data_IF_284069998333
#
_entry.id   IF_284069998333
#
_cell.length_a   1.000
_cell.length_b   1.000
_cell.length_c   1.000
_cell.angle_alpha   90.00
_cell.angle_beta   90.00
_cell.angle_gamma   90.00
#
_symmetry.space_group_name_H-M   'P 1'
#
loop_
_entity.id
_entity.type
_entity.pdbx_description
1 polymer ?
#
# COMPACT_ATOMS: atom_id res chain seq x y z
N UNK A 1 38.16 48.31 -39.30
CA UNK A 1 37.08 47.71 -39.55
C UNK A 1 36.60 46.99 -38.31
N UNK A 2 34.97 47.39 -38.02
CA UNK A 2 34.69 46.88 -37.15
C UNK A 2 33.67 46.29 -37.45
N UNK A 3 33.57 44.61 -36.97
CA UNK A 3 32.83 43.42 -36.97
C UNK A 3 31.63 43.08 -36.05
N UNK A 4 30.38 43.97 -36.67
CA UNK A 4 29.18 43.94 -36.41
C UNK A 4 28.53 42.40 -35.76
N UNK A 5 28.65 41.79 -34.42
CA UNK A 5 27.81 40.34 -34.49
C UNK A 5 26.97 40.85 -33.64
N UNK A 6 25.93 41.47 -34.74
CA UNK A 6 24.42 41.07 -34.24
C UNK A 6 24.22 39.22 -34.15
N UNK A 7 24.05 39.32 -32.81
CA UNK A 7 23.32 37.72 -32.29
C UNK A 7 21.71 38.10 -32.30
N UNK A 8 21.33 37.49 -33.25
CA UNK A 8 19.70 37.41 -33.67
C UNK A 8 19.42 36.74 -32.26
N UNK A 9 18.71 37.11 -31.32
CA UNK A 9 17.60 36.48 -30.47
C UNK A 9 17.01 36.20 -31.00
N UNK A 10 16.77 34.85 -31.50
CA UNK A 10 15.05 34.19 -31.88
C UNK A 10 14.53 34.18 -31.03
N UNK A 11 13.13 35.33 -30.99
CA UNK A 11 12.64 35.40 -30.16
C UNK A 11 11.28 33.86 -30.94
N UNK A 12 12.01 32.74 -29.55
CA UNK A 12 11.16 31.50 -30.22
C UNK A 12 9.57 31.95 -29.01
N UNK A 13 8.46 31.75 -30.20
CA UNK A 13 7.31 32.10 -30.26
C UNK A 13 6.66 31.55 -29.16
N UNK A 14 5.65 31.74 -28.17
CA UNK A 14 4.77 31.80 -26.87
C UNK A 14 4.46 30.62 -27.04
N UNK A 15 3.69 29.67 -28.60
CA UNK A 15 3.39 28.61 -29.00
C UNK A 15 4.64 28.31 -29.25
N UNK A 16 5.70 28.11 -29.22
CA UNK A 16 6.78 27.03 -29.46
C UNK A 16 7.02 26.65 -28.08
N UNK A 17 7.29 27.42 -27.47
CA UNK A 17 7.44 27.65 -25.44
C UNK A 17 6.53 26.36 -24.74
N UNK A 18 5.30 26.75 -25.72
CA UNK A 18 3.70 26.08 -24.77
C UNK A 18 4.04 24.56 -25.68
N UNK A 19 4.67 24.30 -26.61
CA UNK A 19 4.71 23.14 -27.20
C UNK A 19 5.84 22.16 -26.75
N UNK A 20 7.15 23.25 -26.81
CA UNK A 20 8.34 22.01 -26.07
C UNK A 20 8.47 22.06 -24.71
N UNK A 21 7.21 22.31 -23.99
CA UNK A 21 6.81 22.50 -22.53
C UNK A 21 6.03 20.88 -22.50
N UNK A 22 4.44 21.08 -23.78
CA UNK A 22 3.64 19.69 -23.40
C UNK A 22 4.77 18.75 -24.09
N UNK A 23 5.73 18.55 -24.49
CA UNK A 23 6.42 17.78 -25.11
C UNK A 23 7.39 17.03 -24.07
N UNK A 24 7.69 18.14 -22.99
CA UNK A 24 8.58 18.11 -21.89
C UNK A 24 7.63 17.19 -20.44
N UNK A 25 6.45 17.87 -20.86
CA UNK A 25 5.86 16.65 -20.01
C UNK A 25 5.47 15.49 -20.12
N UNK A 26 5.71 15.23 -21.94
CA UNK A 26 5.70 13.80 -22.18
C UNK A 26 6.57 12.91 -21.62
N UNK A 27 7.95 13.47 -21.41
CA UNK A 27 9.05 12.87 -21.09
C UNK A 27 9.41 11.83 -19.64
N UNK A 28 8.66 12.99 -18.99
CA UNK A 28 8.48 12.63 -17.60
C UNK A 28 7.67 12.17 -17.02
N UNK A 29 7.95 10.58 -15.87
CA UNK A 29 6.57 10.04 -15.80
C UNK A 29 6.33 10.95 -14.07
N UNK A 30 5.34 10.35 -13.40
CA UNK A 30 5.01 11.12 -12.16
C UNK A 30 5.72 10.13 -10.94
N UNK A 31 6.72 10.93 -10.00
CA UNK A 31 7.93 10.43 -9.23
C UNK A 31 6.79 9.07 -8.18
N UNK A 32 5.50 8.99 -8.12
CA UNK A 32 5.04 8.48 -7.48
C UNK A 32 4.34 7.09 -8.29
N UNK A 33 4.01 7.23 -9.36
CA UNK A 33 3.75 6.11 -10.53
C UNK A 33 5.57 5.50 -10.89
N UNK A 34 6.40 6.39 -10.60
CA UNK A 34 7.80 5.71 -10.95
C UNK A 34 7.81 4.79 -10.08
N UNK A 35 7.71 5.27 -8.83
CA UNK A 35 7.90 4.50 -7.34
C UNK A 35 7.20 3.11 -7.71
N UNK A 36 5.73 3.10 -8.18
CA UNK A 36 5.18 1.58 -8.18
C UNK A 36 6.28 1.13 -9.43
N UNK A 37 6.56 1.51 -10.30
CA UNK A 37 7.47 0.90 -11.09
C UNK A 37 8.27 0.12 -10.84
N UNK A 38 8.92 0.99 -9.60
CA UNK A 38 10.40 -0.09 -9.04
C UNK A 38 9.83 -1.12 -7.76
N UNK A 39 8.55 -0.48 -7.96
CA UNK A 39 8.12 -1.73 -6.69
C UNK A 39 7.53 -2.99 -7.18
N UNK A 40 7.18 -2.77 -8.74
CA UNK A 40 6.40 -4.09 -9.58
C UNK A 40 7.83 -4.89 -9.85
N UNK A 41 9.15 -4.33 -10.05
CA UNK A 41 10.08 -5.19 -10.65
C UNK A 41 10.53 -6.25 -9.04
N UNK A 42 10.47 -5.50 -7.96
CA UNK A 42 10.62 -6.03 -6.76
C UNK A 42 9.47 -7.74 -6.63
N UNK A 43 8.49 -7.23 -7.12
CA UNK A 43 7.14 -8.49 -7.08
C UNK A 43 7.53 -9.00 -8.40
N UNK A 44 8.28 -8.96 -9.65
CA UNK A 44 8.91 -10.11 -10.73
C UNK A 44 9.54 -10.84 -10.04
N UNK A 45 10.56 -10.09 -9.24
CA UNK A 45 11.52 -11.27 -8.97
C UNK A 45 10.38 -12.48 -7.76
N UNK A 46 9.44 -12.33 -7.19
CA UNK A 46 8.71 -12.90 -6.66
C UNK A 46 7.84 -13.67 -8.08
N UNK A 47 7.67 -13.57 -8.32
CA UNK A 47 6.83 -14.26 -9.65
C UNK A 47 8.31 -15.22 -10.56
N UNK A 48 9.49 -15.21 -10.99
CA UNK A 48 10.44 -15.52 -11.10
C UNK A 48 10.54 -16.86 -10.84
N UNK A 49 10.46 -17.84 -11.61
CA UNK A 49 10.44 -19.18 -11.00
C UNK A 49 11.77 -19.84 -11.19
N UNK A 50 12.89 -19.28 -11.36
CA UNK A 50 14.70 -19.42 -11.08
C UNK A 50 14.91 -19.00 -9.74
N UNK A 51 14.33 -17.80 -9.09
CA UNK A 51 14.11 -18.05 -7.60
C UNK A 51 13.95 -18.83 -6.64
N UNK A 52 14.86 -19.32 -5.28
CA UNK A 52 14.04 -20.43 -4.79
C UNK A 52 13.10 -19.88 -3.81
N UNK A 53 12.21 -21.19 -4.04
CA UNK A 53 10.29 -20.61 -3.46
C UNK A 53 11.01 -19.55 -2.47
N UNK A 54 11.22 -19.80 -0.70
CA UNK A 54 11.39 -19.31 0.33
C UNK A 54 12.08 -17.87 -0.02
N UNK A 55 13.00 -17.39 -1.10
CA UNK A 55 13.41 -16.26 -1.82
C UNK A 55 12.60 -15.49 -2.34
N UNK A 56 11.45 -16.20 -3.02
CA UNK A 56 9.71 -15.52 -3.29
C UNK A 56 9.11 -15.17 -2.63
N UNK A 57 9.07 -15.82 -1.46
CA UNK A 57 8.11 -15.22 -0.46
C UNK A 57 8.53 -13.87 0.25
N UNK A 58 10.19 -14.33 0.31
CA UNK A 58 10.56 -13.00 0.95
C UNK A 58 10.30 -11.65 -0.29
N UNK A 59 10.19 -11.68 -1.41
CA UNK A 59 10.14 -10.77 -2.46
C UNK A 59 8.78 -10.28 -2.80
N UNK A 60 7.99 -11.20 -1.78
CA UNK A 60 6.42 -10.73 -2.43
C UNK A 60 6.00 -10.38 -0.65
N UNK A 61 7.05 -10.28 0.45
CA UNK A 61 6.85 -9.76 1.72
C UNK A 61 6.97 -8.02 1.63
N UNK A 62 8.71 -8.30 1.05
CA UNK A 62 9.58 -6.90 0.53
C UNK A 62 8.44 -6.12 -0.08
N UNK A 63 7.63 -6.60 -1.18
CA UNK A 63 6.24 -5.50 -1.85
C UNK A 63 5.53 -5.03 -1.11
N UNK A 64 5.27 -6.06 -0.72
CA UNK A 64 3.86 -5.76 0.44
C UNK A 64 4.45 -4.50 1.44
N UNK A 65 5.22 -4.68 2.53
CA UNK A 65 6.15 -3.77 3.18
C UNK A 65 6.58 -2.39 2.51
N UNK A 66 7.12 -2.79 1.34
CA UNK A 66 7.14 -1.19 0.59
C UNK A 66 5.84 -0.18 0.43
N UNK A 67 4.82 -0.78 -0.50
CA UNK A 67 3.67 -0.72 -0.60
C UNK A 67 2.76 -0.17 0.84
N UNK A 68 3.04 -0.51 1.49
CA UNK A 68 2.70 -0.50 3.22
C UNK A 68 3.35 1.03 3.03
N UNK A 69 4.44 1.08 3.49
CA UNK A 69 5.16 2.82 3.89
C UNK A 69 4.96 3.55 2.64
N UNK A 70 5.03 3.20 1.31
CA UNK A 70 4.42 4.15 0.10
C UNK A 70 3.02 4.33 0.59
N UNK A 71 2.12 3.91 0.91
CA UNK A 71 0.66 4.54 1.05
C UNK A 71 0.77 5.64 2.42
N UNK A 72 1.25 4.68 3.82
CA UNK A 72 1.78 5.80 5.15
C UNK A 72 2.38 7.40 4.83
N UNK A 73 3.47 6.82 3.64
CA UNK A 73 4.47 8.66 3.80
C UNK A 73 3.81 9.26 2.81
N UNK A 74 3.85 8.43 1.04
CA UNK A 74 3.28 9.27 0.13
C UNK A 74 2.45 9.95 -0.49
N UNK A 75 1.35 8.57 0.06
CA UNK A 75 -0.11 8.47 -0.42
C UNK A 75 -0.83 9.65 0.96
N UNK A 76 -0.22 9.48 2.02
CA UNK A 76 -0.91 10.47 3.21
C UNK A 76 -0.03 11.56 3.20
N UNK A 77 1.36 12.01 2.48
CA UNK A 77 1.52 13.32 2.02
C UNK A 77 0.84 14.09 1.02
N UNK A 78 0.22 13.20 -0.20
CA UNK A 78 -0.76 13.68 -1.32
C UNK A 78 -2.12 13.77 -0.84
N UNK A 79 -2.60 13.50 0.42
CA UNK A 79 -4.20 13.58 0.79
C UNK A 79 -3.60 15.01 1.55
N UNK A 80 -2.63 15.21 2.37
CA UNK A 80 -1.85 16.19 2.98
C UNK A 80 -2.36 17.57 2.05
N UNK A 81 -1.24 17.32 1.07
CA UNK A 81 -1.34 18.69 0.17
C UNK A 81 -2.19 18.83 -0.06
N UNK A 82 -3.58 18.05 -0.39
CA UNK A 82 -4.66 18.13 -0.95
C UNK A 82 -5.93 18.92 -0.04
N UNK A 83 -5.59 18.88 1.42
CA UNK A 83 -6.35 19.31 2.51
C UNK A 83 -5.79 20.79 2.16
N UNK A 84 -4.10 21.17 2.12
CA UNK A 84 -3.83 22.50 2.14
C UNK A 84 -4.26 23.14 0.83
N UNK A 85 -4.15 22.84 -0.35
CA UNK A 85 -4.34 23.42 -1.30
C UNK A 85 -4.46 22.39 -2.78
N UNK A 86 -5.51 22.23 -2.55
CA UNK A 86 -6.16 21.59 -3.79
C UNK A 86 -5.60 21.15 -5.02
N UNK A 87 -5.56 23.00 -5.66
CA UNK A 87 -5.12 23.19 -7.05
C UNK A 87 -3.27 22.84 -7.30
N UNK A 88 -2.40 22.63 -6.31
CA UNK A 88 -1.07 22.55 -6.11
C UNK A 88 -0.90 21.41 -7.06
N UNK A 89 -0.21 21.66 -7.34
CA UNK A 89 0.82 20.69 -9.18
C UNK A 89 2.18 20.57 -8.83
N UNK A 90 2.62 19.21 -8.97
CA UNK A 90 3.95 18.69 -8.80
C UNK A 90 4.86 19.13 -10.54
N UNK A 91 5.91 19.57 -9.73
CA UNK A 91 6.81 20.09 -10.74
C UNK A 91 6.83 19.72 -12.16
N UNK A 92 6.78 18.43 -12.54
CA UNK A 92 7.24 17.58 -13.59
C UNK A 92 5.84 17.20 -14.35
N UNK A 93 5.07 16.64 -14.22
CA UNK A 93 3.73 16.02 -14.57
C UNK A 93 3.00 17.24 -15.02
N UNK A 94 2.75 18.16 -13.46
CA UNK A 94 2.04 19.14 -13.59
C UNK A 94 0.63 18.75 -13.10
N UNK A 95 0.47 17.07 -12.10
CA UNK A 95 -0.48 16.35 -11.83
C UNK A 95 -1.03 17.35 -10.87
N UNK A 96 -2.26 17.13 -10.31
CA UNK A 96 -2.60 17.74 -9.07
C UNK A 96 -2.56 16.61 -8.04
N UNK A 97 -2.56 16.61 -6.55
CA UNK A 97 -2.67 15.42 -5.58
C UNK A 97 -3.95 14.63 -5.65
N UNK A 98 -4.94 14.68 -6.63
CA UNK A 98 -6.29 14.03 -6.67
C UNK A 98 -6.08 13.35 -8.06
N UNK A 99 -5.11 14.13 -9.45
CA UNK A 99 -4.96 13.11 -10.24
C UNK A 99 -3.85 12.08 -9.79
N UNK A 100 -3.33 12.33 -9.01
CA UNK A 100 -1.82 11.49 -8.84
C UNK A 100 -2.16 9.93 -7.92
N UNK A 101 -3.42 10.53 -6.63
CA UNK A 101 -3.92 9.36 -6.10
C UNK A 101 -5.20 8.36 -7.19
N UNK A 102 -5.62 9.24 -8.00
CA UNK A 102 -6.58 8.60 -9.00
C UNK A 102 -6.12 8.03 -10.21
N UNK A 103 -4.54 8.05 -10.53
CA UNK A 103 -3.49 7.39 -10.85
C UNK A 103 -2.99 6.26 -10.66
N UNK A 104 -2.33 6.53 -9.02
CA UNK A 104 -1.78 5.19 -8.62
C UNK A 104 -3.43 4.13 -8.08
N UNK A 105 -3.81 4.42 -7.55
CA UNK A 105 -5.17 3.43 -7.06
C UNK A 105 -5.88 2.23 -8.08
N UNK A 106 -5.69 2.36 -9.47
CA UNK A 106 -5.66 1.27 -9.69
C UNK A 106 -4.46 0.74 -10.60
N UNK A 107 -3.50 1.46 -10.58
CA UNK A 107 -1.93 0.63 -10.49
C UNK A 107 -1.94 -0.44 -9.32
N UNK A 108 -1.93 -0.08 -8.17
CA UNK A 108 -2.05 -0.77 -7.40
C UNK A 108 -2.88 -1.78 -7.09
N UNK A 109 -4.44 -1.36 -7.40
CA UNK A 109 -5.11 -2.71 -7.76
C UNK A 109 -4.52 -4.20 -8.49
N UNK A 110 -3.82 -3.53 -9.78
CA UNK A 110 -3.62 -4.39 -10.63
C UNK A 110 -2.36 -5.15 -10.24
N UNK A 111 -1.22 -4.47 -9.40
CA UNK A 111 -0.46 -4.80 -8.49
C UNK A 111 -0.54 -6.17 -7.99
N UNK A 112 -1.76 -5.21 -6.92
CA UNK A 112 -2.29 -6.60 -5.62
C UNK A 112 -2.86 -7.64 -6.75
N UNK A 113 -3.76 -7.59 -7.37
CA UNK A 113 -4.02 -9.21 -8.13
C UNK A 113 -2.74 -9.84 -8.99
N UNK A 114 -1.81 -9.13 -9.13
CA UNK A 114 -0.65 -10.16 -9.52
C UNK A 114 0.11 -10.75 -8.31
N UNK A 115 0.31 -9.90 -7.18
CA UNK A 115 0.86 -10.45 -5.97
C UNK A 115 -0.32 -11.70 -5.22
N UNK A 116 -1.30 -11.62 -5.23
CA UNK A 116 -2.14 -12.33 -4.43
C UNK A 116 -2.11 -13.95 -5.55
N UNK A 117 -2.19 -13.90 -6.96
CA UNK A 117 -2.34 -15.32 -7.62
C UNK A 117 -0.71 -15.69 -7.47
N UNK A 118 0.25 -14.47 -7.60
CA UNK A 118 1.81 -15.32 -7.28
C UNK A 118 1.48 -15.76 -6.02
N UNK A 119 1.29 -14.96 -4.83
CA UNK A 119 0.78 -15.71 -3.06
C UNK A 119 0.10 -17.41 -3.24
N UNK A 120 -0.74 -17.17 -4.14
CA UNK A 120 -1.68 -18.57 -4.34
C UNK A 120 -0.81 -19.94 -4.77
N UNK A 121 -0.07 -19.45 -5.84
CA UNK A 121 1.19 -20.45 -6.45
C UNK A 121 2.22 -20.73 -5.32
N UNK A 122 2.50 -19.64 -5.25
CA UNK A 122 3.36 -20.34 -3.77
C UNK A 122 3.36 -21.31 -2.70
N UNK A 123 2.01 -20.76 -2.10
CA UNK A 123 1.50 -21.21 -1.12
C UNK A 123 1.14 -22.75 -1.63
N UNK A 124 0.80 -23.24 -2.95
CA UNK A 124 0.68 -25.08 -3.38
C UNK A 124 1.51 -25.43 -3.58
N UNK A 125 2.97 -24.36 -3.78
CA UNK A 125 4.32 -25.08 -3.96
C UNK A 125 4.85 -25.28 -2.68
N UNK A 126 4.44 -24.68 -1.83
CA UNK A 126 5.15 -25.09 -0.22
C UNK A 126 4.22 -26.33 0.38
N UNK A 127 3.33 -27.07 0.02
CA UNK A 127 2.48 -27.99 0.18
C UNK A 127 2.94 -29.56 -0.56
N UNK A 128 3.92 -29.04 -1.73
CA UNK A 128 4.37 -29.90 -2.29
C UNK A 128 6.07 -30.61 -1.34
N UNK A 129 6.32 -29.57 -0.19
CA UNK A 129 7.11 -29.50 0.57
C UNK A 129 7.23 -30.13 2.02
N UNK A 130 5.60 -30.61 1.90
CA UNK A 130 5.18 -30.77 3.41
C UNK A 130 4.41 -29.45 4.12
N UNK A 131 4.62 -28.06 3.65
CA UNK A 131 4.54 -27.18 4.16
C UNK A 131 2.80 -26.37 4.38
N UNK A 132 1.99 -26.28 5.31
CA UNK A 132 0.86 -26.71 4.99
C UNK A 132 0.46 -24.69 5.81
N UNK A 133 -0.18 -24.43 5.14
CA UNK A 133 -0.98 -23.09 6.15
C UNK A 133 -2.14 -23.72 6.54
N UNK A 134 -2.54 -23.74 7.66
CA UNK A 134 -3.87 -24.21 8.70
C UNK A 134 -4.87 -23.53 8.63
N UNK A 135 -5.95 -24.10 7.88
CA UNK A 135 -7.11 -23.32 8.23
C UNK A 135 -7.62 -23.84 9.45
N UNK A 136 -7.99 -22.81 10.43
CA UNK A 136 -8.67 -23.51 11.85
C UNK A 136 -10.49 -23.86 11.89
N UNK A 137 -10.55 -23.39 10.50
CA UNK A 137 -12.09 -24.41 10.58
C UNK A 137 -12.34 -25.51 10.20
N UNK A 138 -11.16 -26.45 9.76
CA UNK A 138 -10.81 -27.58 9.10
C UNK A 138 -9.85 -28.24 10.14
N UNK A 139 -9.65 -28.20 11.62
CA UNK A 139 -8.68 -28.09 12.23
C UNK A 139 -9.57 -29.53 13.28
N UNK A 140 -8.73 -30.79 13.78
CA UNK A 140 -8.84 -31.70 14.53
C UNK A 140 -9.37 -31.78 15.87
N UNK A 141 -10.12 -32.04 16.37
CA UNK A 141 -10.38 -31.90 17.75
C UNK A 141 -9.32 -31.62 18.77
N UNK A 142 -8.11 -32.37 18.53
CA UNK A 142 -7.12 -32.67 19.36
C UNK A 142 -5.90 -31.52 18.84
N UNK A 143 -5.94 -30.64 17.79
CA UNK A 143 -5.53 -29.83 17.40
C UNK A 143 -6.56 -28.37 18.11
N UNK A 144 -7.97 -28.25 17.77
CA UNK A 144 -8.62 -27.43 18.59
C UNK A 144 -8.22 -27.56 20.47
N UNK A 145 -8.25 -28.38 21.09
CA UNK A 145 -7.93 -28.09 22.23
C UNK A 145 -6.45 -27.72 22.62
N UNK A 146 -5.00 -27.77 21.61
CA UNK A 146 -4.40 -27.48 21.90
C UNK A 146 -4.31 -25.60 21.72
N UNK A 147 -5.02 -25.46 20.33
CA UNK A 147 -4.72 -23.97 20.27
C UNK A 147 -5.88 -23.22 21.49
N UNK A 148 -7.04 -23.70 21.84
CA UNK A 148 -7.82 -23.14 22.85
C UNK A 148 -6.55 -23.11 24.12
N UNK A 149 -6.26 -24.35 24.58
CA UNK A 149 -5.00 -24.32 25.73
C UNK A 149 -4.24 -22.69 25.30
N UNK A 150 -3.36 -23.13 24.30
CA UNK A 150 -2.66 -22.00 24.19
C UNK A 150 -3.01 -20.25 23.94
N UNK A 151 -4.24 -20.10 23.40
CA UNK A 151 -4.66 -18.88 23.67
C UNK A 151 -4.79 -18.61 25.08
N UNK A 152 -5.79 -19.53 25.64
CA UNK A 152 -5.83 -19.03 27.26
C UNK A 152 -4.30 -18.68 28.06
N UNK A 153 -3.52 -19.04 27.96
CA UNK A 153 -2.28 -19.08 28.63
C UNK A 153 -1.81 -18.37 28.02
N UNK A 154 -1.15 -18.27 26.58
CA UNK A 154 0.07 -17.21 26.21
C UNK A 154 -1.10 -15.67 25.37
N UNK A 155 -2.32 -15.83 25.13
CA UNK A 155 -2.46 -14.48 24.32
C UNK A 155 -3.81 -13.82 24.85
N UNK A 156 -4.49 -14.64 25.72
CA UNK A 156 -5.59 -13.86 26.36
C UNK A 156 -5.18 -13.27 27.44
N UNK A 157 -4.39 -13.11 28.34
CA UNK A 157 -3.95 -12.16 29.37
C UNK A 157 -3.31 -10.68 28.26
N UNK A 158 -3.02 -11.03 27.29
CA UNK A 158 -1.92 -10.09 26.71
C UNK A 158 -3.68 -9.02 26.41
N UNK A 159 -4.66 -9.42 25.76
CA UNK A 159 -5.67 -8.86 25.57
C UNK A 159 -6.50 -7.89 26.33
N UNK A 160 -6.30 -6.52 26.30
CA UNK A 160 -6.64 -5.41 26.73
C UNK A 160 -8.36 -5.02 26.01
N UNK A 161 -9.46 -5.18 26.07
CA UNK A 161 -10.46 -5.08 25.77
C UNK A 161 -10.93 -3.20 26.17
N UNK A 162 -10.73 -2.38 24.94
CA UNK A 162 -11.94 -1.17 24.94
C UNK A 162 -13.12 -1.16 24.68
N UNK A 163 -13.70 -0.04 25.94
CA UNK A 163 -15.57 -0.07 25.51
C UNK A 163 -15.58 0.87 24.96
N UNK A 164 -15.79 1.32 23.73
CA UNK A 164 -16.24 2.55 22.66
C UNK A 164 -17.81 2.98 22.73
N UNK A 165 -17.85 3.87 23.46
CA UNK A 165 -19.73 4.29 23.41
C UNK A 165 -20.07 5.72 23.01
N UNK A 166 -21.20 6.11 22.79
CA UNK A 166 -21.33 7.33 22.57
C UNK A 166 -20.59 8.74 22.31
N UNK A 167 -20.13 8.16 24.30
CA UNK A 167 -19.79 9.36 24.97
C UNK A 167 -17.79 9.53 24.91
N UNK A 168 -17.08 8.29 24.00
CA UNK A 168 -15.66 7.95 23.95
C UNK A 168 -15.21 8.54 22.74
N UNK A 169 -14.13 9.34 22.41
CA UNK A 169 -13.29 9.00 21.05
C UNK A 169 -13.28 7.71 20.86
N UNK A 170 -13.49 7.60 19.58
CA UNK A 170 -12.59 6.66 19.18
C UNK A 170 -11.19 6.63 18.87
N UNK A 171 -10.63 5.29 19.86
CA UNK A 171 -9.09 5.11 20.25
C UNK A 171 -8.20 5.78 18.62
N UNK A 172 -7.19 5.52 18.98
CA UNK A 172 -6.18 5.64 17.95
C UNK A 172 -5.84 4.22 17.74
N UNK A 173 -6.11 3.79 16.38
CA UNK A 173 -5.99 2.63 15.66
C UNK A 173 -4.04 2.86 15.13
N UNK A 174 -3.53 1.83 16.25
CA UNK A 174 -1.89 1.51 15.40
C UNK A 174 -1.65 1.28 13.83
N UNK A 175 -0.43 1.04 12.69
CA UNK A 175 -0.89 0.90 11.79
C UNK A 175 -0.58 -0.16 12.07
N UNK A 176 -0.06 -1.46 11.00
CA UNK A 176 0.24 -2.67 11.26
C UNK A 176 -0.32 -3.78 12.14
N UNK A 177 -1.35 -3.52 13.13
CA UNK A 177 -1.57 -4.05 14.55
C UNK A 177 -3.09 -4.76 13.72
N UNK A 178 -3.39 -5.95 14.72
CA UNK A 178 -4.68 -6.65 14.32
C UNK A 178 -5.45 -6.31 15.40
N UNK A 179 -6.74 -5.56 15.16
CA UNK A 179 -7.60 -5.47 16.20
C UNK A 179 -8.89 -6.46 15.63
N UNK A 180 -9.55 -6.66 16.34
CA UNK A 180 -10.91 -7.28 16.96
C UNK A 180 -11.71 -6.67 17.34
N UNK A 181 -13.15 -6.39 16.20
CA UNK A 181 -14.36 -5.42 17.26
C UNK A 181 -15.56 -5.98 16.93
N UNK A 182 -15.96 -5.94 18.47
CA UNK A 182 -17.15 -6.98 18.77
C UNK A 182 -18.50 -5.91 18.81
N UNK A 183 -19.48 -6.07 18.31
CA UNK A 183 -20.87 -5.20 18.54
C UNK A 183 -21.95 -5.73 19.94
N UNK A 184 -21.32 -5.38 20.60
CA UNK A 184 -22.89 -5.45 21.51
C UNK A 184 -23.77 -5.13 21.37
N UNK A 185 -24.83 -5.17 21.74
CA UNK A 185 -26.36 -5.05 21.69
C UNK A 185 -26.74 -4.94 22.95
N UNK A 186 -26.92 -3.67 23.76
CA UNK A 186 -27.43 -3.89 24.93
C UNK A 186 -29.03 -3.33 25.62
N UNK A 187 -29.37 -3.48 26.29
CA UNK A 187 -31.17 -2.79 26.37
C UNK A 187 -31.15 -1.32 26.41
N UNK A 188 -30.20 -0.81 26.75
CA UNK A 188 -30.15 0.12 26.06
C UNK A 188 -29.58 1.42 25.29
N UNK A 189 -28.92 0.28 24.16
CA UNK A 189 -28.20 1.01 23.17
C UNK A 189 -27.09 0.22 22.76
N UNK A 190 -26.38 0.07 21.79
CA UNK A 190 -25.29 -0.66 21.11
C UNK A 190 -24.07 -0.14 21.21
N UNK A 191 -23.00 -1.13 22.53
CA UNK A 191 -21.78 -1.05 22.36
C UNK A 191 -20.49 -1.51 21.31
N UNK A 192 -19.85 -0.90 21.10
CA UNK A 192 -18.83 -1.15 20.09
C UNK A 192 -17.33 -1.59 21.20
N UNK A 193 -17.07 -2.97 21.26
CA UNK A 193 -15.74 -3.29 21.47
C UNK A 193 -14.62 -3.56 20.80
N UNK A 194 -13.25 -3.00 20.87
CA UNK A 194 -12.12 -3.21 20.00
C UNK A 194 -11.06 -4.06 21.20
N UNK A 195 -10.01 -4.67 20.80
CA UNK A 195 -9.24 -5.37 21.62
C UNK A 195 -7.87 -5.39 20.54
N UNK A 196 -6.91 -4.71 20.74
CA UNK A 196 -5.73 -4.80 20.16
C UNK A 196 -4.94 -6.03 20.61
N UNK A 197 -4.55 -6.95 19.48
CA UNK A 197 -4.20 -7.90 19.24
C UNK A 197 -2.66 -8.24 19.54
#
# INVERSE_FOLDING_TARGET
MILHLTSTIEITSYRDLEEKMKTQQKIFMNRELSWLKFNERVLEEAENREVPLCERLTFASIYQSNLDEFFMVRVGSLIDQMLLDKNMKENKTKMTPQEQIDAIIPQVQKLNRRKDSVYEEMMDSLKEHNIHLVNFQKISKKESEYLRAYFQAEIAPLISPTIIGKRQPFPFLKNKEIYAVAVLETKNGCLLYTSPS
#
